data_IF_459944515109
#
_entry.id   IF_459944515109
#
_cell.length_a   1.000
_cell.length_b   1.000
_cell.length_c   1.000
_cell.angle_alpha   90.00
_cell.angle_beta   90.00
_cell.angle_gamma   90.00
#
_symmetry.space_group_name_H-M   'P 1'
#
loop_
_entity.id
_entity.type
_entity.pdbx_description
1 polymer ?
#
# COMPACT_ATOMS: atom_id res chain seq x y z
N UNK A 1 -19.30 -24.25 31.35
CA UNK A 1 -19.57 -24.36 29.85
C UNK A 1 -20.14 -23.35 29.44
N UNK A 2 -19.48 -22.02 29.01
CA UNK A 2 -20.01 -20.65 28.64
C UNK A 2 -20.63 -20.85 27.71
N UNK A 3 -21.98 -20.37 27.14
CA UNK A 3 -22.81 -20.29 26.23
C UNK A 3 -22.68 -18.93 25.34
N UNK A 4 -21.80 -19.13 24.92
CA UNK A 4 -21.35 -18.15 23.72
C UNK A 4 -23.10 -17.94 23.00
N UNK A 5 -23.51 -16.85 23.54
CA UNK A 5 -24.78 -16.14 22.69
C UNK A 5 -24.76 -16.28 21.24
N UNK A 6 -25.99 -17.10 20.60
CA UNK A 6 -26.01 -16.89 19.20
C UNK A 6 -25.59 -15.68 18.23
N UNK A 7 -26.55 -14.77 19.22
CA UNK A 7 -26.13 -13.24 18.45
C UNK A 7 -24.82 -12.70 18.51
N UNK A 8 -23.92 -12.95 19.51
CA UNK A 8 -22.64 -12.50 19.71
C UNK A 8 -22.01 -13.24 18.55
N UNK A 9 -22.09 -14.97 18.09
CA UNK A 9 -21.36 -15.36 17.11
C UNK A 9 -21.98 -14.76 15.81
N UNK A 10 -23.18 -14.55 15.62
CA UNK A 10 -23.64 -13.65 14.21
C UNK A 10 -22.96 -12.13 14.13
N UNK A 11 -22.65 -11.22 15.35
CA UNK A 11 -21.96 -10.54 14.92
C UNK A 11 -20.55 -10.77 14.85
N UNK A 12 -19.82 -11.29 15.56
CA UNK A 12 -18.73 -11.59 15.44
C UNK A 12 -18.50 -12.31 13.35
N UNK A 13 -19.20 -12.90 13.27
CA UNK A 13 -19.20 -12.94 11.42
C UNK A 13 -19.73 -12.21 11.01
N UNK A 14 -20.50 -11.28 11.14
CA UNK A 14 -21.11 -10.21 10.46
C UNK A 14 -19.73 -9.14 10.41
N UNK A 15 -19.11 -8.77 11.28
CA UNK A 15 -18.09 -8.30 11.24
C UNK A 15 -16.20 -8.34 10.11
N UNK A 16 -16.26 -9.84 10.63
CA UNK A 16 -15.32 -10.40 9.68
C UNK A 16 -15.38 -10.29 8.33
N UNK A 17 -17.24 -10.58 7.83
CA UNK A 17 -17.81 -10.38 6.61
C UNK A 17 -17.52 -9.12 6.05
N UNK A 18 -17.55 -7.94 6.64
CA UNK A 18 -16.96 -6.75 6.30
C UNK A 18 -16.12 -5.98 6.33
N UNK A 19 -15.43 -6.34 7.25
CA UNK A 19 -14.07 -6.33 7.25
C UNK A 19 -13.03 -6.77 6.06
N UNK A 20 -13.65 -8.58 5.86
CA UNK A 20 -13.38 -8.73 4.48
C UNK A 20 -13.87 -8.25 3.00
N UNK A 21 -15.06 -7.94 2.98
CA UNK A 21 -15.24 -6.85 1.98
C UNK A 21 -15.35 -5.54 1.76
N UNK A 22 -14.35 -4.86 3.13
CA UNK A 22 -13.51 -3.45 3.23
C UNK A 22 -12.13 -3.71 2.70
N UNK A 23 -11.85 -5.14 2.90
CA UNK A 23 -9.78 -5.24 2.12
C UNK A 23 -10.18 -5.18 0.85
N UNK A 24 -11.21 -6.24 0.36
CA UNK A 24 -11.69 -6.81 -0.88
C UNK A 24 -11.57 -5.50 -1.47
N UNK A 25 -12.17 -4.37 -0.89
CA UNK A 25 -12.98 -2.92 -1.90
C UNK A 25 -11.19 -1.53 -1.22
N UNK A 26 -10.60 -2.01 -0.95
CA UNK A 26 -9.36 -1.28 -0.72
C UNK A 26 -8.84 -0.60 -1.88
N UNK A 27 -9.11 0.48 -1.90
CA UNK A 27 -8.18 1.62 -3.09
C UNK A 27 -7.84 2.30 -2.47
N UNK A 28 -7.12 3.43 -3.61
CA UNK A 28 -5.71 4.30 -3.42
C UNK A 28 -6.61 5.89 -2.28
N UNK A 29 -7.48 5.92 -2.03
CA UNK A 29 -8.51 7.15 -1.77
C UNK A 29 -8.50 6.44 -0.40
N UNK A 30 -9.35 5.25 -0.03
CA UNK A 30 -9.38 4.60 1.46
C UNK A 30 -7.73 4.64 2.06
N UNK A 31 -6.41 4.17 1.56
CA UNK A 31 -5.38 4.59 2.00
C UNK A 31 -4.53 5.55 2.40
N UNK A 32 -4.98 6.55 1.24
CA UNK A 32 -4.49 8.21 1.67
C UNK A 32 -5.52 8.67 2.44
N UNK A 33 -6.70 8.49 2.94
CA UNK A 33 -7.24 9.09 3.64
C UNK A 33 -7.04 8.34 5.35
N UNK A 34 -6.67 7.29 5.27
CA UNK A 34 -5.77 6.95 6.47
C UNK A 34 -4.33 7.32 6.82
N UNK A 35 -3.49 7.29 5.87
CA UNK A 35 -1.80 7.95 5.52
C UNK A 35 -1.62 8.97 4.52
N UNK A 36 -1.95 10.18 4.40
CA UNK A 36 -1.95 11.47 3.80
C UNK A 36 -0.48 11.36 3.31
N UNK A 37 0.69 10.98 3.92
CA UNK A 37 1.77 10.95 3.10
C UNK A 37 1.76 10.21 1.72
N UNK A 38 1.26 8.89 1.89
CA UNK A 38 0.95 8.46 0.40
C UNK A 38 1.24 9.43 -0.89
N UNK A 39 0.11 10.45 -0.57
CA UNK A 39 -0.28 11.32 -1.63
C UNK A 39 0.85 12.68 -1.66
N UNK A 40 1.36 12.57 -0.41
CA UNK A 40 2.60 13.81 -0.47
C UNK A 40 3.45 12.60 -1.64
N UNK A 41 3.56 11.32 -1.03
CA UNK A 41 4.92 10.89 -1.87
C UNK A 41 4.79 10.81 -3.61
N UNK A 42 3.22 10.44 -3.82
CA UNK A 42 3.00 10.34 -5.48
C UNK A 42 3.27 11.75 -5.55
N UNK A 43 3.09 12.59 -5.45
CA UNK A 43 2.89 14.01 -5.55
C UNK A 43 4.65 14.22 -5.76
N UNK A 44 5.50 13.86 -4.94
CA UNK A 44 7.08 13.86 -4.92
C UNK A 44 7.47 13.12 -6.20
N UNK A 45 7.53 11.95 -6.27
CA UNK A 45 7.73 11.04 -7.40
C UNK A 45 6.87 11.78 -9.10
N UNK A 46 5.60 12.12 -8.92
CA UNK A 46 5.61 13.09 -10.46
C UNK A 46 6.44 13.96 -10.55
N UNK A 47 6.88 14.95 -9.71
CA UNK A 47 7.83 16.23 -9.89
C UNK A 47 9.24 15.60 -10.66
N UNK A 48 9.45 14.44 -10.42
CA UNK A 48 10.70 13.72 -10.63
C UNK A 48 11.16 13.98 -12.71
N UNK A 49 11.92 14.79 -12.28
CA UNK A 49 12.36 14.86 -14.08
C UNK A 49 13.78 14.59 -14.36
N UNK A 50 13.69 12.95 -14.70
CA UNK A 50 14.69 11.93 -15.14
C UNK A 50 16.02 12.88 -16.12
N UNK A 51 17.05 12.79 -16.20
CA UNK A 51 18.39 13.29 -16.34
C UNK A 51 18.52 12.44 -17.95
N UNK A 52 19.64 12.32 -18.11
CA UNK A 52 20.10 11.60 -19.48
C UNK A 52 19.80 10.04 -19.00
N UNK A 53 20.36 9.67 -17.98
CA UNK A 53 19.92 8.21 -17.09
C UNK A 53 18.70 8.06 -16.07
N UNK A 54 18.04 7.05 -16.28
CA UNK A 54 16.96 6.95 -15.17
C UNK A 54 16.35 5.20 -15.27
N UNK A 55 16.28 4.87 -13.99
CA UNK A 55 16.35 3.37 -13.76
C UNK A 55 15.54 3.74 -12.77
N UNK A 56 14.20 3.45 -13.19
CA UNK A 56 12.37 3.43 -12.53
C UNK A 56 12.83 2.15 -11.39
N UNK A 57 13.21 1.19 -11.38
CA UNK A 57 13.47 -0.17 -10.57
C UNK A 57 14.80 -0.18 -9.89
N UNK A 58 16.21 0.89 -9.85
CA UNK A 58 16.51 1.14 -9.13
C UNK A 58 16.19 2.02 -8.11
N UNK A 59 15.24 2.82 -8.63
CA UNK A 59 15.18 4.52 -7.74
C UNK A 59 13.85 3.51 -6.93
N UNK A 60 13.28 2.65 -7.49
CA UNK A 60 12.09 2.33 -6.50
C UNK A 60 12.78 1.41 -5.38
N UNK A 61 14.09 0.12 -5.57
CA UNK A 61 14.48 -0.12 -4.44
C UNK A 61 15.47 0.46 -3.56
N UNK A 62 15.96 1.58 -4.12
CA UNK A 62 16.80 2.20 -2.92
C UNK A 62 15.88 3.31 -2.07
N UNK A 63 15.10 4.29 -2.72
CA UNK A 63 14.11 4.47 -2.25
C UNK A 63 12.95 4.45 -1.87
N UNK A 64 12.23 4.19 -2.37
CA UNK A 64 10.87 3.89 -2.50
C UNK A 64 10.16 3.01 -1.64
N UNK A 65 10.68 1.80 -1.89
CA UNK A 65 10.79 0.35 -1.38
C UNK A 65 10.76 0.31 0.34
N UNK A 66 11.78 0.63 0.70
CA UNK A 66 12.00 0.77 2.04
C UNK A 66 10.88 1.89 2.89
N UNK A 67 10.43 3.12 2.19
CA UNK A 67 9.20 3.80 3.01
C UNK A 67 8.28 3.29 2.81
N UNK A 68 7.92 2.55 1.85
CA UNK A 68 6.29 1.84 1.70
C UNK A 68 6.47 0.63 3.02
N UNK A 69 7.44 -0.22 2.73
CA UNK A 69 7.55 -1.30 3.83
C UNK A 69 7.61 -1.27 5.07
N UNK A 70 7.63 0.28 5.77
CA UNK A 70 7.55 1.03 6.84
C UNK A 70 6.20 1.26 6.73
N UNK A 71 5.28 1.45 6.48
CA UNK A 71 4.14 2.13 6.43
C UNK A 71 2.51 1.28 6.09
N UNK A 72 2.90 -0.09 5.11
CA UNK A 72 1.67 -0.83 4.58
C UNK A 72 2.38 -2.07 4.11
N UNK A 73 1.81 -3.62 4.23
CA UNK A 73 2.03 -4.89 3.94
C UNK A 73 1.93 -5.18 5.41
N UNK A 74 2.63 -6.61 5.10
CA UNK A 74 3.20 -7.62 6.28
C UNK A 74 4.12 -6.74 7.10
N UNK A 75 4.84 -5.97 6.61
CA UNK A 75 6.07 -5.68 7.75
C UNK A 75 6.17 -4.51 7.94
N UNK A 76 4.35 -3.25 7.66
CA UNK A 76 3.97 -2.21 8.30
C UNK A 76 4.09 -2.46 10.11
N UNK A 77 4.90 -1.64 10.79
CA UNK A 77 4.59 -1.59 12.23
C UNK A 77 3.76 -1.96 12.91
N UNK A 78 3.61 -2.50 14.50
CA UNK A 78 2.00 -2.90 14.73
C UNK A 78 1.10 -1.53 15.05
N UNK A 79 1.90 -0.38 15.54
CA UNK A 79 1.35 0.74 15.58
C UNK A 79 0.01 1.20 13.81
N UNK A 80 0.67 0.81 13.07
CA UNK A 80 0.13 0.90 11.35
C UNK A 80 -1.89 0.45 12.04
N UNK A 81 -2.72 0.57 11.45
CA UNK A 81 -3.59 0.27 11.20
C UNK A 81 -3.95 -1.29 10.33
N UNK A 82 -4.67 -2.09 10.57
CA UNK A 82 -4.93 -3.29 10.59
C UNK A 82 -5.13 -3.83 8.99
N UNK A 83 -5.94 -2.51 8.40
CA UNK A 83 -6.63 -2.47 7.19
C UNK A 83 -5.03 -2.43 6.31
N UNK A 84 -4.22 -1.85 6.65
CA UNK A 84 -2.53 -0.88 6.00
C UNK A 84 -2.11 -2.20 5.87
N UNK A 85 -1.97 -3.21 6.86
CA UNK A 85 -1.25 -3.99 7.06
C UNK A 85 -1.87 -5.51 6.29
N UNK A 86 -1.75 -5.35 4.99
CA UNK A 86 -2.48 -6.34 4.01
C UNK A 86 -1.65 -6.87 2.72
N UNK A 87 -1.33 -7.39 1.54
CA UNK A 87 -0.63 -7.45 0.53
C UNK A 87 -1.42 -6.50 -0.05
N UNK A 88 -2.58 -6.30 -0.37
CA UNK A 88 -3.55 -5.81 -0.61
C UNK A 88 -3.11 -3.98 -0.94
N UNK A 89 -3.15 -3.72 0.36
CA UNK A 89 -2.57 -2.62 0.51
C UNK A 89 -1.24 -2.35 0.37
N UNK A 90 -0.50 -2.98 0.07
CA UNK A 90 0.90 -2.70 -0.11
C UNK A 90 1.21 -3.23 -2.09
N UNK A 91 -0.01 -4.23 -2.70
CA UNK A 91 0.07 -3.76 -3.88
C UNK A 91 -0.69 -2.60 -4.64
N UNK A 92 -1.97 -2.09 -4.02
CA UNK A 92 -2.83 -0.69 -4.43
C UNK A 92 -1.13 0.21 -4.13
N UNK A 93 -0.14 0.26 -3.00
CA UNK A 93 0.50 1.49 -2.86
C UNK A 93 1.62 1.27 -4.39
N UNK A 94 1.82 0.08 -4.35
CA UNK A 94 3.23 -0.18 -5.17
C UNK A 94 2.39 -0.15 -6.38
N UNK A 95 1.74 -0.20 -6.97
CA UNK A 95 1.15 0.32 -8.32
C UNK A 95 1.27 1.24 -8.47
N UNK A 96 0.47 1.95 -7.46
CA UNK A 96 -0.12 3.82 -7.75
C UNK A 96 1.68 4.39 -7.77
N UNK A 97 2.23 4.28 -6.90
CA UNK A 97 3.85 4.93 -7.42
C UNK A 97 4.37 4.48 -7.92
N UNK A 98 4.68 3.27 -7.96
CA UNK A 98 5.62 2.42 -9.26
C UNK A 98 5.30 3.49 -10.22
N UNK A 99 3.50 3.01 -10.87
CA UNK A 99 3.19 3.31 -12.06
C UNK A 99 3.45 5.15 -12.54
N UNK A 100 3.44 6.01 -10.96
CA UNK A 100 3.75 7.25 -11.26
C UNK A 100 5.72 7.58 -11.74
N UNK A 101 6.66 6.85 -11.78
CA UNK A 101 8.07 6.55 -12.17
C UNK A 101 8.25 7.23 -13.41
N UNK A 102 9.38 7.89 -13.61
CA UNK A 102 9.15 8.12 -15.35
C UNK A 102 9.44 6.63 -15.73
N UNK A 103 9.69 6.90 -16.89
CA UNK A 103 10.04 5.77 -17.83
C UNK A 103 11.99 5.47 -17.75
N UNK A 104 12.26 4.30 -17.90
CA UNK A 104 13.64 3.92 -17.62
C UNK A 104 14.24 4.74 -19.45
N UNK A 105 15.50 5.47 -19.16
CA UNK A 105 16.32 5.95 -20.30
C UNK A 105 18.00 5.78 -19.59
N UNK A 106 18.84 4.90 -20.72
CA UNK A 106 19.76 4.06 -20.90
C UNK A 106 19.67 3.45 -19.63
N UNK A 107 19.22 3.02 -19.09
CA UNK A 107 19.62 1.86 -18.07
C UNK A 107 19.23 0.43 -18.46
N UNK A 108 20.79 -0.78 -18.14
CA UNK A 108 20.37 -2.17 -18.98
C UNK A 108 19.32 -3.33 -17.99
N UNK A 109 18.06 -2.17 -17.60
CA UNK A 109 16.93 -2.85 -16.73
C UNK A 109 16.67 -3.55 -17.96
N UNK A 110 16.11 -5.07 -18.07
CA UNK A 110 15.59 -5.28 -19.06
C UNK A 110 14.06 -5.25 -18.31
N UNK A 111 13.12 -4.96 -19.32
CA UNK A 111 11.90 -4.70 -19.32
C UNK A 111 10.92 -5.75 -18.96
#
# INVERSE_FOLDING_TARGET
>A
MELIDSDFVSFCKEREARQTAIKGSLTWETIIAIDPYFDDLLHGIKTIKPGEKFCANETWYKEYKPIILRRVGYFAPNYAPEILKTEKAYDVVYQKLYDALPDCKGCACMI
#
